data_IF_943464803396
#
_entry.id   IF_943464803396
#
_cell.length_a   1.000
_cell.length_b   1.000
_cell.length_c   1.000
_cell.angle_alpha   90.00
_cell.angle_beta   90.00
_cell.angle_gamma   90.00
#
_symmetry.space_group_name_H-M   'P 1'
#
loop_
_entity.id
_entity.type
_entity.pdbx_description
1 polymer ?
#
# COMPACT_ATOMS: atom_id res chain seq x y z
N UNK A 1 3.57 -0.42 17.31
CA UNK A 1 2.26 0.20 16.37
C UNK A 1 2.22 -0.68 15.48
N UNK A 2 3.09 -1.86 15.15
CA UNK A 2 2.75 -2.49 14.03
C UNK A 2 0.91 -3.43 14.69
N UNK A 3 1.28 -4.01 15.57
CA UNK A 3 0.43 -5.19 16.28
C UNK A 3 -0.96 -4.26 16.79
N UNK A 4 -0.77 -2.98 16.98
CA UNK A 4 -1.97 -2.49 17.34
C UNK A 4 -2.87 -1.58 15.66
N UNK A 5 -2.04 -1.71 14.66
CA UNK A 5 -3.10 -1.74 13.57
C UNK A 5 -3.53 -2.86 12.73
N UNK A 6 -2.50 -3.52 12.60
CA UNK A 6 -2.94 -5.02 12.52
C UNK A 6 -4.32 -5.83 12.76
N UNK A 7 -3.96 -5.72 14.18
CA UNK A 7 -5.15 -5.92 14.89
C UNK A 7 -6.95 -5.54 14.92
N UNK A 8 -6.40 -4.15 14.98
CA UNK A 8 -7.22 -3.20 14.17
C UNK A 8 -8.00 -3.40 12.60
N UNK A 9 -7.17 -3.59 11.74
CA UNK A 9 -7.29 -3.93 10.63
C UNK A 9 -8.00 -5.54 10.50
N UNK A 10 -8.04 -6.50 10.89
CA UNK A 10 -8.56 -7.70 11.43
C UNK A 10 -10.09 -7.57 12.21
N UNK A 11 -9.87 -6.48 12.84
CA UNK A 11 -11.20 -6.63 14.08
C UNK A 11 -12.25 -5.50 13.22
N UNK A 12 -12.04 -4.57 12.93
CA UNK A 12 -12.80 -3.34 12.34
C UNK A 12 -12.91 -2.89 11.07
N UNK A 13 -11.61 -3.52 9.90
CA UNK A 13 -11.77 -3.14 8.81
C UNK A 13 -12.80 -4.39 7.84
N UNK A 14 -13.33 -3.86 7.20
CA UNK A 14 -14.02 -4.54 5.90
C UNK A 14 -13.98 -4.62 4.90
N UNK A 15 -13.16 -5.78 4.46
CA UNK A 15 -12.65 -5.86 2.71
C UNK A 15 -14.04 -6.60 2.10
N UNK A 16 -13.61 -6.01 1.02
CA UNK A 16 -14.68 -6.76 -0.06
C UNK A 16 -14.20 -8.10 -0.69
N UNK A 17 -15.52 -9.08 -0.76
CA UNK A 17 -14.80 -10.08 -0.97
C UNK A 17 -14.26 -10.35 -2.03
N UNK A 18 -12.86 -11.12 -2.43
CA UNK A 18 -12.52 -11.48 -3.65
C UNK A 18 -13.31 -12.99 -3.84
N UNK A 19 -13.29 -13.12 -5.35
CA UNK A 19 -13.79 -14.43 -5.74
C UNK A 19 -12.76 -15.35 -6.35
N UNK A 20 -11.98 -14.56 -6.48
CA UNK A 20 -10.40 -15.64 -6.78
C UNK A 20 -9.72 -16.42 -5.85
N UNK A 21 -9.36 -18.13 -6.34
CA UNK A 21 -8.49 -18.40 -5.32
C UNK A 21 -7.19 -18.14 -5.00
N UNK A 22 -7.01 -17.17 -5.40
CA UNK A 22 -5.87 -16.26 -5.53
C UNK A 22 -5.68 -15.34 -4.67
N UNK A 23 -5.26 -15.52 -3.20
CA UNK A 23 -5.25 -14.37 -2.35
C UNK A 23 -3.86 -13.65 -2.34
N UNK A 24 -3.85 -12.51 -2.86
CA UNK A 24 -2.80 -11.54 -3.75
C UNK A 24 -3.24 -10.13 -3.27
N UNK A 25 -4.36 -9.68 -2.51
CA UNK A 25 -4.99 -7.86 -2.35
C UNK A 25 -5.46 -8.42 -0.96
N UNK A 26 -5.19 -9.38 -0.02
CA UNK A 26 -6.18 -8.98 0.99
C UNK A 26 -5.29 -8.65 2.20
N UNK A 27 -5.96 -8.94 3.67
CA UNK A 27 -5.21 -8.90 4.51
C UNK A 27 -3.94 -8.68 5.07
N UNK A 28 -3.23 -9.77 4.55
CA UNK A 28 -1.91 -10.40 4.09
C UNK A 28 -1.30 -9.39 3.40
N UNK A 29 -1.54 -9.05 2.50
CA UNK A 29 -1.13 -8.15 1.65
C UNK A 29 -0.76 -6.27 2.05
N UNK A 30 -1.89 -6.27 3.14
CA UNK A 30 -1.88 -4.91 3.56
C UNK A 30 -0.98 -5.01 5.20
N UNK A 31 -1.12 -5.97 5.72
CA UNK A 31 -0.42 -6.35 6.85
C UNK A 31 1.58 -6.29 6.57
N UNK A 32 1.83 -6.74 5.10
CA UNK A 32 3.18 -6.82 4.64
C UNK A 32 3.68 -5.31 4.35
N UNK A 33 2.27 -4.17 3.32
CA UNK A 33 2.46 -3.07 3.25
C UNK A 33 2.36 -2.46 4.24
N UNK A 34 1.92 -2.25 5.87
CA UNK A 34 2.06 -1.74 6.52
C UNK A 34 3.41 -1.77 7.45
N UNK A 35 4.07 -3.29 7.50
CA UNK A 35 5.43 -3.52 7.60
C UNK A 35 6.31 -2.64 7.44
N UNK A 36 6.14 -2.29 5.79
CA UNK A 36 6.81 -1.79 4.71
C UNK A 36 7.20 -0.12 5.54
N UNK A 37 5.78 0.25 5.04
CA UNK A 37 5.72 1.89 5.69
C UNK A 37 6.24 1.96 7.25
N UNK A 38 5.73 1.04 8.22
CA UNK A 38 6.44 1.68 9.41
C UNK A 38 8.01 1.55 9.23
N UNK A 39 8.92 0.49 8.35
CA UNK A 39 9.96 0.52 9.04
C UNK A 39 10.76 1.56 7.37
N UNK A 40 10.47 2.44 6.60
CA UNK A 40 10.40 3.35 5.84
C UNK A 40 10.14 4.60 6.71
N UNK A 41 8.94 4.81 7.67
CA UNK A 41 8.62 5.74 8.66
C UNK A 41 10.17 6.08 9.45
N UNK A 42 10.30 4.73 9.94
CA UNK A 42 11.29 4.64 11.00
C UNK A 42 12.66 5.47 10.27
N UNK A 43 13.73 4.58 9.36
CA UNK A 43 14.93 4.91 8.68
C UNK A 43 14.42 6.65 8.07
N UNK A 44 13.46 6.76 7.45
CA UNK A 44 13.37 8.35 7.23
C UNK A 44 13.04 9.13 8.67
N UNK A 45 13.15 8.83 9.47
CA UNK A 45 12.27 9.84 10.69
C UNK A 45 11.68 10.11 10.88
N UNK A 46 10.29 9.82 10.23
CA UNK A 46 9.30 10.48 9.82
C UNK A 46 8.69 10.93 11.34
N UNK A 47 7.57 12.42 11.51
CA UNK A 47 7.11 12.50 12.73
C UNK A 47 5.54 11.38 12.81
N UNK A 48 5.60 11.36 13.98
CA UNK A 48 4.38 10.61 14.39
C UNK A 48 2.95 10.71 13.42
N UNK A 49 2.68 11.84 13.02
CA UNK A 49 1.51 12.45 12.07
C UNK A 49 1.63 11.48 10.78
N UNK A 50 2.58 11.76 10.15
CA UNK A 50 3.25 11.31 8.66
C UNK A 50 2.63 9.81 9.11
N UNK A 51 3.52 8.86 10.50
CA UNK A 51 3.78 8.02 10.36
C UNK A 51 2.08 7.03 10.90
N UNK A 52 1.56 7.88 11.11
CA UNK A 52 0.27 7.25 11.81
C UNK A 52 -0.63 7.13 10.41
N UNK A 53 -0.28 8.37 9.16
CA UNK A 53 -1.61 8.71 8.20
C UNK A 53 -0.79 7.47 7.44
N UNK A 54 0.34 6.43 7.31
CA UNK A 54 0.78 5.85 6.28
C UNK A 54 0.53 4.43 6.83
N UNK A 55 0.02 4.59 8.45
CA UNK A 55 -0.80 3.10 8.72
C UNK A 55 -1.70 2.33 8.06
N UNK A 56 -2.58 4.16 8.45
CA UNK A 56 -4.04 4.47 7.88
C UNK A 56 -3.66 3.98 6.60
N UNK A 57 -3.44 4.14 5.32
CA UNK A 57 -3.30 4.20 4.06
C UNK A 57 -2.70 2.31 4.01
N UNK A 58 -2.20 1.67 4.88
CA UNK A 58 -1.79 0.67 4.73
C UNK A 58 -2.88 -0.41 4.95
N UNK A 59 -3.73 0.06 6.04
CA UNK A 59 -4.16 -0.89 6.18
C UNK A 59 -6.21 -0.77 5.58
N UNK A 60 -6.38 0.32 4.99
CA UNK A 60 -7.39 0.60 3.69
C UNK A 60 -6.81 0.55 2.61
N UNK A 61 -5.94 0.53 1.72
CA UNK A 61 -5.77 1.13 0.00
C UNK A 61 -6.93 -0.01 -0.43
N UNK A 62 -6.56 -1.59 -0.32
CA UNK A 62 -6.90 -2.49 -0.76
C UNK A 62 -8.78 -2.91 -0.54
N UNK A 63 -9.15 -2.33 0.36
CA UNK A 63 -10.27 -2.71 1.07
C UNK A 63 -11.41 -2.90 0.34
N UNK A 64 -11.52 -2.45 -0.94
CA UNK A 64 -13.07 -1.92 -1.80
C UNK A 64 -12.19 -2.31 -3.10
N UNK A 65 -11.52 -3.70 -3.58
CA UNK A 65 -11.31 -4.28 -4.75
C UNK A 65 -12.30 -5.16 -5.11
N UNK A 66 -12.42 -5.30 -6.65
CA UNK A 66 -13.39 -5.91 -7.06
C UNK A 66 -12.93 -7.35 -7.10
N UNK A 67 -11.62 -7.44 -7.97
CA UNK A 67 -10.63 -8.72 -8.38
C UNK A 67 -9.37 -8.31 -7.95
N UNK A 68 -8.54 -9.33 -8.16
CA UNK A 68 -7.24 -9.18 -8.06
C UNK A 68 -6.62 -8.95 -9.47
N UNK A 69 -6.92 -8.48 -10.28
CA UNK A 69 -6.27 -8.24 -11.27
C UNK A 69 -6.22 -6.64 -11.94
N UNK A 70 -6.58 -6.01 -12.71
CA UNK A 70 -6.65 -4.62 -12.59
C UNK A 70 -7.77 -4.13 -12.37
N UNK A 71 -8.17 -3.87 -11.58
CA UNK A 71 -9.38 -2.47 -11.10
C UNK A 71 -9.05 -1.27 -10.97
N UNK A 72 -9.25 -0.62 -11.54
CA UNK A 72 -8.72 0.38 -11.40
C UNK A 72 -9.71 1.54 -11.01
N UNK A 73 -9.47 2.34 -10.07
CA UNK A 73 -10.43 3.12 -9.13
C UNK A 73 -10.84 2.77 -7.79
N UNK A 74 -10.07 1.14 -7.58
CA UNK A 74 -10.56 0.77 -6.22
C UNK A 74 -9.90 1.88 -4.89
N UNK A 75 -8.41 2.50 -5.38
CA UNK A 75 -8.25 3.86 -4.81
C UNK A 75 -9.41 4.46 -4.06
N UNK A 76 -10.04 5.19 -5.20
CA UNK A 76 -10.83 6.31 -4.88
C UNK A 76 -11.84 5.52 -4.16
N UNK A 77 -12.85 4.12 -4.02
CA UNK A 77 -13.28 3.74 -3.48
C UNK A 77 -13.27 2.78 -2.34
N UNK A 78 -11.89 2.63 -1.67
CA UNK A 78 -11.02 2.20 -0.51
C UNK A 78 -11.04 3.96 0.23
N UNK A 79 -10.26 4.94 -0.55
CA UNK A 79 -10.59 6.39 0.36
C UNK A 79 -11.75 6.75 0.75
N UNK A 80 -13.29 6.28 0.12
CA UNK A 80 -14.47 7.22 0.34
C UNK A 80 -14.73 5.93 1.68
N UNK A 81 -14.99 5.16 1.57
CA UNK A 81 -14.88 4.46 3.08
C UNK A 81 -13.75 4.79 4.11
N UNK A 82 -12.25 4.61 3.72
CA UNK A 82 -11.46 5.43 4.85
C UNK A 82 -12.53 6.18 5.57
N UNK A 83 -12.74 7.12 4.54
CA UNK A 83 -13.39 8.57 5.35
C UNK A 83 -14.68 8.41 5.87
N UNK A 84 -15.47 7.28 5.72
CA UNK A 84 -16.98 6.96 6.00
C UNK A 84 -16.10 6.27 7.98
N UNK A 85 -15.67 5.63 7.57
CA UNK A 85 -15.02 4.69 8.68
C UNK A 85 -14.39 5.53 10.06
N UNK A 86 -13.56 6.57 9.46
CA UNK A 86 -13.37 7.64 10.41
C UNK A 86 -14.33 8.40 11.20
N UNK A 87 -15.92 8.06 10.39
CA UNK A 87 -16.67 9.13 10.74
C UNK A 87 -17.29 8.97 11.56
N UNK A 88 -17.30 7.51 11.92
CA UNK A 88 -18.30 6.46 12.34
C UNK A 88 -17.25 6.09 13.83
N UNK A 89 -16.45 6.12 13.99
CA UNK A 89 -14.93 5.35 14.85
C UNK A 89 -14.17 6.33 15.22
N UNK A 90 -14.73 7.31 16.30
CA UNK A 90 -14.36 8.73 16.88
C UNK A 90 -12.67 8.69 17.60
N UNK A 91 -12.13 7.12 17.50
CA UNK A 91 -10.81 6.74 18.15
C UNK A 91 -10.01 7.13 16.58
N UNK A 92 -10.24 6.84 15.53
CA UNK A 92 -9.88 7.08 14.38
C UNK A 92 -9.80 8.14 13.95
N UNK A 93 -9.06 9.20 13.98
CA UNK A 93 -8.98 10.54 13.37
C UNK A 93 -8.85 10.42 11.76
N UNK A 94 -9.71 10.85 11.21
CA UNK A 94 -9.60 11.22 9.21
C UNK A 94 -8.59 12.07 9.10
N UNK A 95 -7.34 11.24 8.56
CA UNK A 95 -6.49 12.19 8.14
C UNK A 95 -6.11 12.85 6.86
N UNK A 96 -6.15 13.78 5.90
CA UNK A 96 -6.31 13.59 4.67
C UNK A 96 -5.44 13.19 3.81
N UNK A 97 -3.87 13.61 4.14
CA UNK A 97 -3.07 13.11 3.54
C UNK A 97 -2.65 11.60 3.22
N UNK A 98 -3.59 10.70 4.67
CA UNK A 98 -3.82 9.22 3.99
C UNK A 98 -4.91 9.12 2.97
N UNK A 99 -5.74 9.91 3.32
CA UNK A 99 -7.11 9.85 2.33
C UNK A 99 -6.24 9.99 0.96
N UNK A 100 -5.76 11.07 0.97
CA UNK A 100 -4.74 11.20 -0.27
C UNK A 100 -4.22 10.11 -1.04
N UNK A 101 -3.23 9.56 -0.38
CA UNK A 101 -2.54 8.47 -0.55
C UNK A 101 -3.52 7.73 -0.98
N UNK A 102 -4.23 6.78 -0.29
CA UNK A 102 -4.93 5.62 -0.56
C UNK A 102 -5.96 5.84 -2.09
N UNK A 103 -6.39 7.57 -1.98
CA UNK A 103 -7.26 7.70 -3.44
C UNK A 103 -6.37 7.26 -4.91
N UNK A 104 -4.52 7.50 -4.59
CA UNK A 104 -4.17 7.72 -5.92
C UNK A 104 -3.43 6.55 -6.25
N UNK A 105 -3.04 5.84 -5.23
CA UNK A 105 -2.63 4.75 -4.82
C UNK A 105 -2.08 3.49 -6.53
N UNK A 106 -3.37 3.27 -6.85
CA UNK A 106 -3.76 2.45 -8.22
C UNK A 106 -3.30 3.62 -9.17
N UNK A 107 -3.17 4.82 -9.44
CA UNK A 107 -2.88 5.79 -10.58
C UNK A 107 -1.35 6.28 -10.76
N UNK A 108 -1.18 7.03 -11.71
CA UNK A 108 -0.09 8.22 -12.09
C UNK A 108 -0.05 8.85 -11.40
N UNK A 109 1.33 9.14 -10.72
CA UNK A 109 1.71 10.13 -9.53
C UNK A 109 1.50 11.03 -10.12
N UNK A 110 1.48 11.89 -11.13
CA UNK A 110 0.95 12.90 -11.69
C UNK A 110 -0.05 13.62 -10.81
N UNK A 111 -1.11 12.27 -10.77
CA UNK A 111 -2.24 12.88 -10.71
C UNK A 111 -2.54 13.12 -9.30
N UNK A 112 -2.06 11.85 -8.20
CA UNK A 112 -1.67 12.56 -6.52
C UNK A 112 -1.19 13.57 -6.63
N UNK A 113 0.36 13.89 -7.18
CA UNK A 113 1.06 14.99 -6.56
C UNK A 113 -0.09 16.10 -7.06
N UNK A 114 -0.89 16.53 -8.41
CA UNK A 114 -1.14 17.62 -8.62
C UNK A 114 -2.36 17.79 -7.64
N UNK A 115 -3.24 16.61 -7.34
CA UNK A 115 -4.20 16.92 -6.18
C UNK A 115 -4.07 17.13 -4.82
N UNK A 116 -2.37 16.28 -4.13
CA UNK A 116 -1.91 16.95 -3.37
C UNK A 116 -0.95 18.65 -2.80
N UNK A 117 -0.84 18.71 -4.39
CA UNK A 117 -0.57 20.66 -4.32
C UNK A 117 -1.22 21.66 -3.95
N UNK A 118 -2.57 21.05 -4.84
CA UNK A 118 -3.64 21.60 -4.60
C UNK A 118 -4.60 21.64 -2.85
N UNK A 119 -4.91 20.65 -2.67
CA UNK A 119 -5.62 20.26 -1.36
C UNK A 119 -4.38 20.68 -0.41
N UNK A 120 -3.27 20.29 -0.50
CA UNK A 120 -2.46 20.56 1.16
C UNK A 120 -2.27 21.40 1.22
N UNK A 121 -1.99 22.43 0.36
CA UNK A 121 -1.74 23.81 0.60
C UNK A 121 0.02 24.02 1.10
N UNK A 122 0.20 25.20 2.02
CA UNK A 122 1.49 25.04 3.22
C UNK A 122 1.55 23.58 3.56
N UNK A 123 0.60 22.12 3.71
CA UNK A 123 1.12 20.77 4.27
C UNK A 123 1.06 19.99 3.05
N UNK A 124 1.31 20.40 2.08
CA UNK A 124 1.47 19.92 0.66
C UNK A 124 2.93 19.01 0.50
N UNK A 125 4.31 19.72 0.78
CA UNK A 125 5.19 18.63 1.03
C UNK A 125 5.19 17.70 2.29
N UNK A 126 4.51 17.51 3.28
CA UNK A 126 4.34 16.67 3.92
C UNK A 126 3.43 15.47 3.91
N UNK A 127 2.44 16.25 2.99
CA UNK A 127 1.70 14.95 2.25
C UNK A 127 2.04 13.95 0.96
N UNK A 128 3.16 14.84 0.23
CA UNK A 128 3.48 14.27 -0.77
C UNK A 128 4.82 12.91 0.05
N UNK A 129 5.40 12.93 1.20
CA UNK A 129 5.79 12.43 1.79
C UNK A 129 5.51 11.24 1.77
N UNK A 130 4.04 11.40 2.55
CA UNK A 130 3.28 10.38 3.05
C UNK A 130 2.63 9.56 1.88
N UNK A 131 2.25 10.42 0.99
CA UNK A 131 1.79 9.53 -1.00
C UNK A 131 2.60 9.00 -1.09
N UNK A 132 4.07 9.44 -1.39
CA UNK A 132 5.33 8.88 -2.05
C UNK A 132 5.77 7.40 -1.39
N UNK A 133 6.12 7.57 0.11
CA UNK A 133 6.40 6.64 1.02
C UNK A 133 5.24 5.04 0.99
N UNK A 134 4.25 5.50 1.13
CA UNK A 134 2.90 5.08 0.88
C UNK A 134 2.97 3.94 -0.32
N UNK A 135 3.40 4.57 -1.64
CA UNK A 135 3.12 3.85 -2.47
C UNK A 135 4.78 3.15 -3.07
N UNK A 136 5.63 3.68 -2.02
CA UNK A 136 6.92 3.11 -2.31
C UNK A 136 6.84 1.36 -1.14
N UNK A 137 5.59 1.98 -0.24
CA UNK A 137 5.73 0.49 1.13
C UNK A 137 4.96 -0.62 0.36
N UNK A 138 3.61 -0.25 -0.70
CA UNK A 138 2.78 -1.00 -1.70
C UNK A 138 3.58 -1.77 -2.68
N UNK A 139 4.70 -0.85 -3.07
CA UNK A 139 5.59 -1.55 -4.11
C UNK A 139 6.53 -2.40 -3.71
N UNK A 140 6.85 -2.15 -2.81
CA UNK A 140 7.85 -3.51 -2.22
C UNK A 140 7.37 -4.44 -1.94
N UNK A 141 5.67 -4.85 -1.62
CA UNK A 141 5.28 -6.11 -1.40
C UNK A 141 5.19 -6.79 -3.15
N UNK A 142 5.18 -5.95 -4.31
CA UNK A 142 4.98 -6.50 -5.19
C UNK A 142 5.90 -8.22 -5.95
N UNK A 143 6.76 -8.45 -4.78
CA UNK A 143 7.49 -9.70 -4.68
C UNK A 143 6.57 -10.76 -4.63
N UNK A 144 5.11 -10.55 -4.09
CA UNK A 144 4.66 -11.76 -3.81
C UNK A 144 3.88 -12.30 -5.34
N UNK A 145 3.97 -10.86 -6.30
CA UNK A 145 3.52 -11.56 -7.65
C UNK A 145 4.60 -12.22 -8.68
N UNK A 146 5.60 -12.01 -8.16
CA UNK A 146 6.82 -12.69 -8.93
C UNK A 146 7.98 -11.66 -8.57
N UNK A 147 9.29 -12.34 -8.79
CA UNK A 147 10.60 -11.47 -8.40
C UNK A 147 11.23 -10.44 -9.45
N UNK A 148 10.42 -10.41 -10.67
CA UNK A 148 10.53 -9.73 -11.89
C UNK A 148 9.31 -8.63 -11.68
N UNK A 149 8.80 -8.80 -10.51
CA UNK A 149 7.28 -8.05 -10.59
C UNK A 149 7.45 -6.46 -9.70
N UNK A 150 9.19 -6.57 -9.48
CA UNK A 150 9.60 -5.28 -8.87
C UNK A 150 10.63 -4.66 -8.96
N UNK A 151 10.34 -3.61 -10.16
CA UNK A 151 11.62 -2.62 -10.88
C UNK A 151 11.93 -1.42 -9.67
N UNK A 152 13.45 -1.78 -9.58
CA UNK A 152 13.54 -0.58 -8.39
C UNK A 152 13.98 0.95 -8.69
N UNK A 153 13.17 1.39 -10.13
CA UNK A 153 13.17 2.58 -11.14
C UNK A 153 11.53 3.07 -10.50
N UNK A 154 10.84 1.92 -10.13
CA UNK A 154 9.23 2.34 -9.28
C UNK A 154 9.53 3.23 -7.76
N UNK A 155 10.30 2.85 -7.64
CA UNK A 155 10.82 3.46 -6.26
C UNK A 155 10.97 4.42 -5.94
N UNK A 156 10.56 5.36 -5.20
CA UNK A 156 10.74 7.15 -4.72
C UNK A 156 11.90 7.25 -4.35
N UNK A 157 12.57 6.92 -3.27
CA UNK A 157 13.22 6.80 -1.87
C UNK A 157 13.95 5.94 -2.26
N UNK A 158 15.47 6.07 -1.31
CA UNK A 158 16.65 5.59 -1.60
C UNK A 158 16.45 4.69 -0.56
N UNK A 159 15.58 4.99 0.45
CA UNK A 159 15.55 3.80 1.72
C UNK A 159 14.34 2.75 1.27
N UNK A 160 13.63 2.72 0.21
CA UNK A 160 12.76 2.18 -0.31
C UNK A 160 13.82 0.68 -1.17
N UNK A 161 14.57 1.74 -1.96
CA UNK A 161 15.42 0.48 -2.41
C UNK A 161 16.14 -0.43 -1.73
N UNK A 162 16.91 0.12 -0.96
CA UNK A 162 17.49 -0.62 0.39
C UNK A 162 16.73 -1.83 1.38
N UNK A 163 15.36 -1.45 1.13
CA UNK A 163 14.51 -2.07 1.67
C UNK A 163 14.58 -3.57 0.67
N UNK A 164 14.65 -3.86 -0.60
CA UNK A 164 14.17 -4.50 -1.33
C UNK A 164 14.47 -6.30 -1.25
N UNK A 165 15.62 -6.09 -0.36
CA UNK A 165 16.19 -7.29 -0.20
C UNK A 165 14.98 -7.75 1.23
N UNK A 166 14.81 -7.08 1.81
CA UNK A 166 14.13 -7.72 3.52
C UNK A 166 12.48 -7.35 2.96
N UNK A 167 12.63 -6.91 1.99
CA UNK A 167 10.82 -6.97 1.14
C UNK A 167 10.83 -8.51 0.89
N UNK A 168 11.12 -8.85 -0.23
CA UNK A 168 11.61 -10.25 -1.06
C UNK A 168 11.82 -10.82 0.26
N UNK A 169 12.57 -11.31 1.15
CA UNK A 169 12.11 -12.65 2.53
C UNK A 169 11.17 -12.26 3.29
N UNK A 170 10.71 -11.04 2.90
CA UNK A 170 9.64 -11.11 3.91
C UNK A 170 8.15 -11.73 3.40
N UNK A 171 7.95 -11.34 2.24
CA UNK A 171 7.33 -12.30 0.89
C UNK A 171 7.58 -13.86 1.56
N UNK A 172 8.74 -14.32 1.16
CA UNK A 172 9.16 -15.81 1.79
C UNK A 172 8.83 -16.18 2.76
N UNK A 173 8.95 -15.47 3.92
CA UNK A 173 8.17 -15.91 5.18
C UNK A 173 6.86 -15.99 5.43
N UNK A 174 6.36 -15.30 4.88
CA UNK A 174 5.19 -14.89 5.04
C UNK A 174 3.79 -15.92 4.08
N UNK A 175 4.06 -15.69 3.12
CA UNK A 175 3.41 -16.28 2.31
C UNK A 175 4.05 -18.40 2.23
N UNK A 176 3.45 -19.26 2.13
CA UNK A 176 3.96 -20.59 1.74
C UNK A 176 4.00 -20.79 0.13
N UNK A 177 4.88 -21.52 0.09
CA UNK A 177 5.71 -21.71 -1.21
C UNK A 177 4.75 -22.19 -2.60
N UNK A 178 3.45 -23.04 -2.05
CA UNK A 178 2.66 -23.66 -3.52
C UNK A 178 2.01 -22.22 -3.88
N UNK A 179 1.64 -21.38 -3.17
CA UNK A 179 0.84 -20.22 -3.22
C UNK A 179 1.40 -18.84 -3.98
N UNK A 180 2.92 -19.09 -3.67
CA UNK A 180 3.89 -18.43 -4.34
C UNK A 180 4.01 -18.76 -5.72
N UNK A 181 4.54 -20.28 -5.64
CA UNK A 181 4.38 -20.62 -6.78
C UNK A 181 3.35 -20.96 -8.24
N UNK A 182 2.02 -20.96 -7.56
CA UNK A 182 0.63 -20.55 -8.38
C UNK A 182 0.53 -19.15 -9.06
N UNK A 183 1.07 -18.35 -7.87
CA UNK A 183 1.25 -16.55 -8.65
C UNK A 183 2.37 -16.67 -9.41
N UNK A 184 3.77 -16.84 -9.00
CA UNK A 184 4.53 -16.70 -10.01
C UNK A 184 4.33 -17.20 -11.26
N UNK A 185 3.52 -18.44 -11.47
CA UNK A 185 3.52 -18.86 -13.41
C UNK A 185 2.24 -18.06 -13.79
N UNK A 186 1.36 -17.33 -13.01
CA UNK A 186 0.49 -16.54 -13.43
C UNK A 186 1.06 -15.34 -14.18
N UNK A 187 1.91 -14.78 -13.30
CA UNK A 187 2.83 -13.01 -14.10
C UNK A 187 3.65 -13.69 -14.76
N UNK A 188 4.94 -14.68 -14.67
CA UNK A 188 5.64 -15.03 -15.39
C UNK A 188 5.61 -14.66 -16.89
N UNK A 189 4.79 -15.05 -17.91
CA UNK A 189 4.56 -14.08 -19.05
C UNK A 189 4.18 -13.22 -19.32
N UNK A 190 4.06 -12.14 -18.54
CA UNK A 190 4.30 -10.75 -18.48
C UNK A 190 4.93 -10.39 -17.52
N UNK A 191 5.84 -10.43 -17.64
CA UNK A 191 7.41 -10.08 -16.85
C UNK A 191 8.03 -9.20 -17.36
N UNK A 192 7.89 -8.55 -18.91
CA UNK A 192 8.73 -7.87 -19.62
C UNK A 192 7.47 -6.39 -19.39
N UNK A 193 6.10 -7.05 -18.99
CA UNK A 193 5.63 -5.17 -18.57
C UNK A 193 5.80 -4.79 -17.33
N UNK A 194 6.23 -5.31 -16.51
CA UNK A 194 7.08 -4.78 -15.15
C UNK A 194 8.23 -4.34 -14.87
N UNK A 195 8.52 -3.71 -16.19
CA UNK A 195 10.16 -2.56 -16.06
C UNK A 195 9.78 -1.87 -16.48
N UNK A 196 10.15 -0.48 -15.74
CA UNK A 196 10.05 0.70 -16.11
C UNK A 196 10.10 1.08 -17.72
N UNK A 197 10.22 1.48 -18.21
CA UNK A 197 10.35 2.09 -19.61
C UNK A 197 11.55 2.71 -19.55
#
# INVERSE_FOLDING_TARGET
MFTFWAQRMHCEVDFWPLEDDIDVHTEGHCERVLLHALRLANMQKLRIRATIALCHAAIFHDTRRKDNYLDKGHGERAAEYYKAFCAEHADMHYLPEAYAAIRFHDQDDTLGDAYIQNEGKDEAPAWLTVYHDFKDADALDRYRLGIWCLDANYLRSQEAKEMMPFALDLVHQTIDAETLKRTYALTEPFKDRFKKP
#
